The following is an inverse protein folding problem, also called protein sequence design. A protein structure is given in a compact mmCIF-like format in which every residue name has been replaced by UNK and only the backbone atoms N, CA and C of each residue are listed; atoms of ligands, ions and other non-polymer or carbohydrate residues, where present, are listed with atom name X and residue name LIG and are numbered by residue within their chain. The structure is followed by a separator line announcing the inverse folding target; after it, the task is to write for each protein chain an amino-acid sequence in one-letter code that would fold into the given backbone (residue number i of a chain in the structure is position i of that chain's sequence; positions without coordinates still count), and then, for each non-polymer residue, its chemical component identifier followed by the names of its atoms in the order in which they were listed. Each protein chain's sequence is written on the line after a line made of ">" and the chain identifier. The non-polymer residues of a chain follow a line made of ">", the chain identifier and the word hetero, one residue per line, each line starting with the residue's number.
data_IF_324483343125
#
_entry.id   IF_324483343125
#
_cell.length_a   1.000
_cell.length_b   1.000
_cell.length_c   1.000
_cell.angle_alpha   90.00
_cell.angle_beta   90.00
_cell.angle_gamma   90.00
#
_symmetry.space_group_name_H-M   'P 1'
#
loop_
_entity.id
_entity.type
_entity.pdbx_description
1 polymer ?
#
# COMPACT_ATOMS: atom_id res chain seq x y z
N UNK A 1 42.75 -41.57 41.55
CA UNK A 1 43.31 -42.94 40.59
C UNK A 1 43.21 -42.20 39.71
N UNK A 2 44.49 -42.11 39.12
CA UNK A 2 44.34 -41.94 37.57
C UNK A 2 44.18 -43.38 36.52
N UNK A 3 43.76 -42.66 35.29
CA UNK A 3 43.53 -44.24 34.63
C UNK A 3 44.18 -43.36 33.20
N UNK A 4 45.12 -43.94 32.70
CA UNK A 4 45.99 -43.67 31.19
C UNK A 4 45.17 -43.77 30.03
N UNK A 5 44.98 -42.93 28.92
CA UNK A 5 44.96 -43.11 27.74
C UNK A 5 45.56 -42.93 26.80
N UNK A 6 45.16 -44.18 26.32
CA UNK A 6 46.77 -45.16 24.98
C UNK A 6 46.72 -44.43 23.92
N UNK A 7 48.22 -43.64 23.97
CA UNK A 7 48.73 -43.68 22.40
C UNK A 7 48.43 -43.78 20.92
N UNK A 8 47.54 -43.03 20.34
CA UNK A 8 47.18 -43.34 18.94
C UNK A 8 48.50 -43.66 18.01
N UNK A 9 48.77 -44.90 17.61
CA UNK A 9 49.83 -45.37 16.30
C UNK A 9 48.94 -44.63 15.12
N UNK A 10 49.65 -43.92 14.64
CA UNK A 10 49.79 -43.11 13.37
C UNK A 10 50.55 -44.12 12.20
N UNK A 11 49.64 -44.88 11.35
CA UNK A 11 49.55 -44.99 10.47
C UNK A 11 50.33 -44.49 9.11
N UNK A 12 51.73 -43.96 8.50
CA UNK A 12 51.83 -43.25 7.32
C UNK A 12 51.87 -43.67 6.39
N UNK A 13 50.66 -43.38 5.49
CA UNK A 13 50.48 -43.91 4.13
C UNK A 13 51.28 -42.70 3.23
N UNK A 14 51.59 -44.11 2.38
CA UNK A 14 53.06 -43.46 1.50
C UNK A 14 51.93 -42.56 0.61
N UNK A 15 52.74 -41.56 0.13
CA UNK A 15 52.75 -40.03 -0.86
C UNK A 15 53.08 -41.02 -2.04
N UNK A 16 52.35 -41.34 -2.77
CA UNK A 16 52.76 -41.71 -4.23
C UNK A 16 52.73 -40.62 -5.22
N UNK A 17 54.10 -39.84 -5.56
CA UNK A 17 54.23 -38.69 -6.35
C UNK A 17 53.71 -38.68 -7.83
N UNK A 18 52.22 -38.58 -7.87
CA UNK A 18 51.70 -38.61 -9.32
C UNK A 18 52.19 -38.02 -10.17
N UNK A 19 52.76 -38.48 -11.02
CA UNK A 19 53.40 -38.25 -12.56
C UNK A 19 53.19 -36.80 -13.34
N UNK A 20 53.78 -36.02 -13.06
CA UNK A 20 52.92 -34.75 -13.72
C UNK A 20 52.51 -34.93 -15.24
N UNK A 21 52.82 -35.72 -15.77
CA UNK A 21 52.69 -36.38 -17.16
C UNK A 21 51.09 -36.82 -16.94
N UNK A 22 50.63 -37.53 -15.58
CA UNK A 22 49.09 -37.41 -15.97
C UNK A 22 48.50 -36.33 -15.30
N UNK A 23 48.48 -35.22 -14.79
CA UNK A 23 47.94 -34.50 -14.58
C UNK A 23 47.80 -32.74 -15.81
N UNK A 24 48.84 -33.49 -16.41
CA UNK A 24 48.65 -32.26 -17.92
C UNK A 24 47.53 -33.17 -18.79
N UNK A 25 47.39 -34.81 -18.63
CA UNK A 25 46.68 -35.63 -19.82
C UNK A 25 44.61 -34.84 -19.66
N UNK A 26 45.30 -35.18 -17.93
CA UNK A 26 43.36 -34.95 -16.92
C UNK A 26 43.14 -33.18 -17.35
N UNK A 27 44.04 -32.51 -17.46
CA UNK A 27 43.93 -31.22 -17.75
C UNK A 27 43.67 -30.79 -19.04
N UNK A 28 43.66 -31.52 -19.79
CA UNK A 28 43.50 -31.46 -21.66
C UNK A 28 42.51 -32.09 -21.88
N UNK A 29 41.95 -33.58 -20.61
CA UNK A 29 41.09 -34.37 -21.07
C UNK A 29 39.58 -33.57 -21.03
N UNK A 30 40.04 -32.70 -19.90
CA UNK A 30 38.79 -31.41 -18.98
C UNK A 30 38.39 -30.21 -19.57
N UNK A 31 39.97 -30.03 -20.94
CA UNK A 31 39.83 -28.84 -21.46
C UNK A 31 38.69 -29.17 -22.73
N UNK A 32 39.10 -30.40 -23.39
CA UNK A 32 38.44 -30.84 -24.12
C UNK A 32 37.11 -31.08 -23.78
N UNK A 33 36.65 -31.57 -23.03
CA UNK A 33 35.58 -32.06 -22.38
C UNK A 33 34.48 -30.88 -22.37
N UNK A 34 35.23 -29.59 -21.87
CA UNK A 34 34.23 -28.40 -21.89
C UNK A 34 34.07 -27.32 -23.18
N UNK A 35 34.99 -27.81 -24.28
CA UNK A 35 34.94 -27.16 -25.25
C UNK A 35 33.77 -27.98 -26.03
N UNK A 36 34.04 -29.32 -26.17
CA UNK A 36 32.41 -30.17 -26.51
C UNK A 36 31.25 -29.94 -25.84
N UNK A 37 31.28 -29.91 -24.57
CA UNK A 37 30.12 -29.09 -24.00
C UNK A 37 29.50 -27.69 -24.42
N UNK A 38 30.42 -26.77 -24.20
CA UNK A 38 29.80 -25.41 -24.69
C UNK A 38 29.57 -25.14 -26.46
N UNK A 39 30.08 -25.95 -26.85
CA UNK A 39 29.64 -26.15 -28.08
C UNK A 39 28.39 -26.77 -28.91
N UNK A 40 27.58 -27.60 -27.97
CA UNK A 40 26.63 -28.20 -27.85
C UNK A 40 25.42 -27.51 -26.96
N UNK A 41 25.91 -26.03 -26.26
CA UNK A 41 24.95 -25.24 -25.71
C UNK A 41 24.89 -23.99 -26.81
N UNK A 42 25.04 -23.81 -28.14
CA UNK A 42 24.20 -22.97 -29.21
C UNK A 42 23.05 -23.40 -28.90
N UNK A 43 22.57 -22.56 -28.73
CA UNK A 43 20.94 -22.42 -28.36
C UNK A 43 20.51 -22.38 -29.68
N UNK A 44 19.07 -23.50 -29.95
CA UNK A 44 18.89 -24.05 -31.21
C UNK A 44 17.58 -22.75 -31.32
N UNK A 45 18.24 -22.17 -32.01
CA UNK A 45 16.58 -20.99 -32.51
C UNK A 45 15.35 -21.70 -33.01
N UNK A 46 13.94 -21.46 -31.99
CA UNK A 46 13.23 -22.31 -32.87
C UNK A 46 12.45 -20.91 -33.47
N UNK A 47 12.56 -21.66 -34.95
CA UNK A 47 12.11 -20.49 -35.97
C UNK A 47 10.43 -21.35 -35.82
N UNK A 48 9.51 -19.89 -36.07
CA UNK A 48 8.09 -20.25 -35.26
C UNK A 48 7.42 -19.44 -36.48
N UNK A 49 6.99 -20.45 -37.67
CA UNK A 49 6.46 -19.51 -38.72
C UNK A 49 4.57 -19.64 -38.66
N UNK A 50 3.84 -18.44 -38.64
CA UNK A 50 3.06 -18.57 -38.74
C UNK A 50 2.56 -18.15 -40.05
N UNK A 51 1.20 -18.85 -40.67
CA UNK A 51 0.39 -18.83 -41.87
C UNK A 51 -0.84 -18.22 -41.40
N UNK A 52 -0.59 -16.97 -41.95
CA UNK A 52 -2.22 -16.25 -41.87
C UNK A 52 -2.86 -15.98 -43.08
N UNK A 53 -2.89 -16.89 -44.00
CA UNK A 53 -3.62 -17.15 -45.39
C UNK A 53 -5.24 -17.01 -44.79
N UNK A 54 -5.77 -16.26 -45.67
CA UNK A 54 -7.18 -16.43 -45.38
C UNK A 54 -8.17 -18.41 -45.35
N UNK A 55 -6.92 -18.89 -45.86
CA UNK A 55 -7.62 -20.33 -46.14
C UNK A 55 -7.01 -21.56 -44.64
N UNK A 56 -6.05 -20.59 -43.74
CA UNK A 56 -5.88 -21.15 -42.57
C UNK A 56 -5.99 -20.28 -41.32
N UNK A 57 -7.14 -19.25 -41.37
CA UNK A 57 -7.40 -18.57 -40.49
C UNK A 57 -8.98 -18.96 -39.97
N UNK A 58 -9.66 -18.59 -38.73
CA UNK A 58 -10.88 -18.84 -38.25
C UNK A 58 -11.36 -17.74 -37.71
N UNK A 59 -12.30 -17.21 -38.23
CA UNK A 59 -12.70 -15.69 -37.51
C UNK A 59 -12.88 -15.91 -35.46
N UNK A 60 -12.15 -15.09 -35.43
CA UNK A 60 -12.41 -15.28 -34.16
C UNK A 60 -13.62 -14.88 -33.60
N UNK A 61 -15.05 -15.28 -32.82
CA UNK A 61 -16.13 -14.60 -32.83
C UNK A 61 -15.98 -13.52 -31.50
N UNK A 62 -17.04 -12.55 -32.39
CA UNK A 62 -17.08 -10.98 -31.36
C UNK A 62 -16.86 -11.27 -30.27
N UNK A 63 -17.75 -11.99 -29.12
CA UNK A 63 -18.06 -12.54 -27.69
C UNK A 63 -16.60 -12.82 -27.42
N UNK A 64 -15.67 -13.38 -28.17
CA UNK A 64 -14.58 -14.18 -27.59
C UNK A 64 -13.56 -14.13 -26.30
N UNK A 65 -13.77 -12.09 -26.13
CA UNK A 65 -12.87 -11.82 -25.16
C UNK A 65 -13.90 -10.88 -24.30
N UNK A 66 -13.32 -11.03 -23.04
CA UNK A 66 -13.89 -10.54 -22.05
C UNK A 66 -13.14 -10.01 -21.23
N UNK A 67 -13.48 -9.73 -19.79
CA UNK A 67 -12.40 -9.87 -18.67
C UNK A 67 -13.29 -10.54 -17.53
N UNK A 68 -12.18 -10.72 -16.47
CA UNK A 68 -12.44 -11.51 -15.04
C UNK A 68 -11.58 -9.80 -13.91
N UNK A 69 -12.89 -9.87 -13.23
CA UNK A 69 -12.81 -8.66 -12.48
C UNK A 69 -12.74 -9.83 -10.89
N UNK A 70 -12.09 -9.99 -10.02
CA UNK A 70 -11.90 -10.10 -8.63
C UNK A 70 -10.91 -9.18 -7.53
N UNK A 71 -11.48 -9.20 -6.19
CA UNK A 71 -10.36 -8.53 -5.41
C UNK A 71 -9.44 -9.09 -4.92
N UNK A 72 -8.27 -8.90 -6.17
CA UNK A 72 -7.06 -9.77 -6.10
C UNK A 72 -6.27 -8.50 -5.76
N UNK A 73 -5.06 -8.41 -4.71
CA UNK A 73 -3.81 -7.55 -4.64
C UNK A 73 -4.66 -6.01 -4.96
N UNK A 74 -5.53 -5.83 -4.17
CA UNK A 74 -6.16 -4.79 -4.26
C UNK A 74 -6.66 -3.83 -5.75
N UNK A 75 -7.46 -4.58 -6.45
CA UNK A 75 -7.87 -4.37 -7.68
C UNK A 75 -8.80 -3.48 -7.59
N UNK A 76 -9.55 -3.62 -6.88
CA UNK A 76 -10.56 -2.57 -6.87
C UNK A 76 -10.51 -1.62 -6.14
N UNK A 77 -10.06 -1.53 -4.34
CA UNK A 77 -9.56 -0.40 -3.79
C UNK A 77 -8.11 -0.47 -3.93
N UNK A 78 -7.74 0.98 -4.06
CA UNK A 78 -6.34 1.20 -4.48
C UNK A 78 -5.79 0.87 -5.76
N UNK A 79 -7.02 0.06 -6.64
CA UNK A 79 -6.59 -0.09 -7.95
C UNK A 79 -7.46 0.46 -9.01
N UNK A 80 -8.31 -0.16 -9.64
CA UNK A 80 -9.71 0.65 -10.27
C UNK A 80 -10.47 1.84 -9.75
N UNK A 81 -10.76 1.53 -8.03
CA UNK A 81 -11.37 2.41 -7.52
C UNK A 81 -10.41 4.23 -7.15
N UNK A 82 -10.58 5.03 -7.43
CA UNK A 82 -9.58 6.20 -7.26
C UNK A 82 -9.68 6.32 -5.83
N UNK A 83 -9.73 6.05 -4.90
CA UNK A 83 -9.63 5.80 -3.31
C UNK A 83 -8.39 5.84 -3.16
N UNK A 84 -8.20 6.42 -2.50
CA UNK A 84 -6.66 6.95 -2.13
C UNK A 84 -6.66 6.00 -0.35
N UNK A 85 -7.38 6.21 0.11
CA UNK A 85 -7.11 6.06 1.54
C UNK A 85 -7.33 4.44 1.87
N UNK A 86 -6.69 4.44 2.35
CA UNK A 86 -6.88 2.41 2.65
C UNK A 86 -7.29 2.11 3.97
N UNK A 87 -8.33 1.28 4.45
CA UNK A 87 -8.93 1.05 5.65
C UNK A 87 -9.71 2.59 5.75
N UNK A 88 -10.35 2.90 5.38
CA UNK A 88 -11.28 4.45 4.87
C UNK A 88 -12.52 3.95 6.70
N UNK A 89 -12.85 2.70 6.77
CA UNK A 89 -13.62 2.92 7.84
C UNK A 89 -13.45 1.93 9.00
N UNK A 90 -11.78 2.13 9.09
CA UNK A 90 -11.45 1.42 10.11
C UNK A 90 -11.30 0.30 10.57
N UNK A 91 -12.00 -0.83 9.69
CA UNK A 91 -12.53 -2.37 9.83
C UNK A 91 -11.51 -3.37 9.62
N UNK A 92 -10.10 -3.07 9.10
CA UNK A 92 -8.93 -3.88 9.50
C UNK A 92 -9.01 -5.21 10.21
N UNK A 93 -8.92 -4.54 11.60
CA UNK A 93 -9.51 -5.38 12.47
C UNK A 93 -10.78 -6.63 12.72
N UNK A 94 -11.40 -5.64 12.09
CA UNK A 94 -12.84 -6.54 12.22
C UNK A 94 -13.55 -6.53 13.26
N UNK A 95 -14.71 -7.22 13.47
CA UNK A 95 -15.58 -6.81 14.81
C UNK A 95 -15.31 -7.61 16.27
N UNK A 96 -14.63 -8.46 15.64
CA UNK A 96 -13.91 -8.81 17.08
C UNK A 96 -12.05 -8.69 17.62
N UNK A 97 -11.60 -7.89 16.93
CA UNK A 97 -10.42 -7.72 17.20
C UNK A 97 -9.96 -5.68 17.20
N UNK A 98 -10.30 -5.57 18.14
CA UNK A 98 -10.56 -4.17 18.68
C UNK A 98 -8.86 -3.57 18.31
N UNK A 99 -9.21 -2.30 17.88
CA UNK A 99 -7.56 -1.44 17.71
C UNK A 99 -6.32 -1.89 16.40
N UNK A 100 -6.87 -2.34 15.61
CA UNK A 100 -6.29 -2.80 14.24
C UNK A 100 -6.42 -1.69 13.52
N UNK A 101 -6.08 -0.59 13.97
CA UNK A 101 -6.23 0.31 12.54
C UNK A 101 -4.96 0.72 10.97
N UNK A 102 -4.36 -0.21 11.47
CA UNK A 102 -3.70 -0.69 10.15
C UNK A 102 -4.33 0.06 8.24
N UNK A 103 -3.71 0.11 8.00
CA UNK A 103 -2.41 0.97 7.88
C UNK A 103 -2.23 2.41 8.71
N UNK A 104 -3.38 3.08 9.08
CA UNK A 104 -3.52 4.37 10.16
C UNK A 104 -1.92 4.32 10.81
N UNK A 105 -1.51 5.18 11.11
CA UNK A 105 -0.13 5.22 11.97
C UNK A 105 -0.55 6.73 12.63
N UNK A 106 -0.08 6.84 14.21
CA UNK A 106 -0.11 8.09 15.07
C UNK A 106 0.94 9.02 14.61
N UNK A 107 0.79 10.06 15.32
CA UNK A 107 1.74 11.35 15.19
C UNK A 107 1.13 11.84 16.49
N UNK A 108 2.84 11.96 17.47
CA UNK A 108 2.60 12.00 18.79
C UNK A 108 2.71 11.05 19.44
N UNK A 109 3.18 10.76 20.95
CA UNK A 109 3.23 10.02 21.85
C UNK A 109 2.19 9.75 22.52
N UNK A 110 2.30 8.70 23.74
CA UNK A 110 1.35 8.48 24.91
C UNK A 110 1.45 9.10 25.48
N UNK A 111 1.85 10.32 26.03
CA UNK A 111 1.81 11.34 26.56
C UNK A 111 1.00 12.56 26.31
N UNK A 112 0.36 12.55 24.98
CA UNK A 112 -0.30 13.62 23.71
C UNK A 112 -1.42 13.24 23.44
N UNK A 113 -1.61 12.03 22.84
CA UNK A 113 -2.53 11.69 22.45
C UNK A 113 -2.79 9.93 22.35
N UNK A 114 -3.85 9.51 22.60
CA UNK A 114 -4.76 7.99 23.31
C UNK A 114 -5.65 8.08 21.17
N UNK A 115 -5.12 6.78 20.47
CA UNK A 115 -6.08 6.45 19.51
C UNK A 115 -6.34 5.11 19.77
N UNK A 116 -7.61 4.28 19.74
CA UNK A 116 -7.87 3.68 19.58
C UNK A 116 -9.41 3.36 18.79
N UNK A 117 -10.00 1.99 18.58
CA UNK A 117 -11.00 2.31 17.63
C UNK A 117 -12.10 1.57 18.62
N UNK A 118 -13.34 2.04 18.51
CA UNK A 118 -14.36 1.59 18.76
C UNK A 118 -15.94 1.03 18.16
N UNK A 119 -16.76 0.81 18.82
CA UNK A 119 -18.40 0.25 18.29
C UNK A 119 -19.65 1.36 17.84
N UNK A 120 -18.64 2.78 17.71
CA UNK A 120 -19.64 4.09 17.71
C UNK A 120 -19.61 4.44 16.54
N UNK A 121 -19.71 3.78 15.38
CA UNK A 121 -20.14 4.07 13.62
C UNK A 121 -21.36 4.67 13.73
N UNK A 122 -21.85 5.53 12.82
CA UNK A 122 -23.18 5.67 12.33
C UNK A 122 -23.84 4.93 11.72
N UNK A 123 -22.83 3.83 11.20
CA UNK A 123 -23.30 2.73 10.00
C UNK A 123 -23.22 1.60 11.06
N UNK A 124 -24.61 0.92 10.74
CA UNK A 124 -25.05 -0.75 11.04
C UNK A 124 -24.14 -1.57 10.53
N UNK A 125 -23.84 -1.55 9.28
CA UNK A 125 -23.00 -2.70 8.38
C UNK A 125 -21.48 -2.27 8.76
N UNK A 126 -20.99 -0.73 8.86
CA UNK A 126 -19.92 -1.23 9.53
C UNK A 126 -19.30 -0.31 10.98
N UNK A 127 -19.20 -0.96 12.23
CA UNK A 127 -20.06 -0.55 13.48
C UNK A 127 -18.65 0.12 13.98
N UNK A 128 -17.52 -0.16 13.35
CA UNK A 128 -16.44 0.40 14.00
C UNK A 128 -15.95 2.07 13.55
N UNK A 129 -15.73 2.41 14.58
CA UNK A 129 -15.12 3.87 14.19
C UNK A 129 -13.75 4.09 14.60
N UNK A 130 -13.03 5.18 14.35
CA UNK A 130 -12.05 5.35 15.45
C UNK A 130 -11.89 6.34 16.18
N UNK A 131 -11.46 6.15 17.52
CA UNK A 131 -11.46 7.60 18.33
C UNK A 131 -10.15 8.05 18.92
N UNK A 132 -9.82 9.12 18.68
CA UNK A 132 -8.98 9.52 19.23
C UNK A 132 -8.94 10.51 20.44
N UNK A 133 -8.68 10.61 21.14
CA UNK A 133 -8.00 11.48 22.81
C UNK A 133 -6.96 12.23 22.48
N UNK A 134 -6.78 13.59 22.47
CA UNK A 134 -6.02 14.48 22.35
C UNK A 134 -5.80 15.17 24.09
N UNK A 135 -4.62 14.79 24.34
CA UNK A 135 -4.60 14.96 25.53
C UNK A 135 -3.81 16.53 25.98
N UNK A 136 -2.88 17.23 24.75
CA UNK A 136 -2.18 18.43 24.63
C UNK A 136 -2.71 19.72 24.24
N UNK A 137 -2.54 20.66 24.55
CA UNK A 137 -3.07 21.66 24.24
C UNK A 137 -2.10 22.78 23.52
N UNK A 138 -2.83 23.71 22.56
CA UNK A 138 -2.10 24.70 21.94
C UNK A 138 -1.13 25.84 22.79
N UNK A 139 -1.73 25.67 24.06
CA UNK A 139 -1.23 26.36 25.10
C UNK A 139 -0.97 25.96 26.16
N UNK A 140 -0.69 26.33 27.46
CA UNK A 140 -0.61 25.91 28.79
C UNK A 140 0.67 24.95 29.53
N UNK A 141 0.60 24.13 30.04
CA UNK A 141 1.39 23.34 31.07
C UNK A 141 1.71 21.98 30.16
N UNK A 142 1.14 21.19 29.07
CA UNK A 142 1.25 20.57 28.26
C UNK A 142 0.74 20.81 26.94
N UNK A 143 1.83 21.19 26.42
CA UNK A 143 1.81 21.98 24.98
C UNK A 143 2.09 20.54 24.07
N UNK A 144 1.33 20.87 23.31
CA UNK A 144 1.51 19.71 21.62
C UNK A 144 2.88 19.67 20.87
N UNK A 145 3.11 18.97 20.38
CA UNK A 145 4.35 18.79 19.68
C UNK A 145 3.97 20.48 18.81
N UNK A 146 5.02 20.56 18.17
CA UNK A 146 4.73 21.54 16.64
C UNK A 146 4.19 20.87 15.27
N UNK A 147 3.43 21.29 14.83
CA UNK A 147 2.26 20.43 13.95
C UNK A 147 1.30 19.89 14.48
N UNK A 148 1.07 19.90 15.67
CA UNK A 148 0.01 19.11 16.42
C UNK A 148 0.29 17.40 16.28
N UNK A 149 -0.79 16.90 16.81
CA UNK A 149 -0.70 15.33 17.12
C UNK A 149 -2.05 15.16 16.39
N UNK A 150 -2.29 13.18 15.70
CA UNK A 150 -3.06 12.89 15.28
C UNK A 150 -2.81 11.74 14.54
N UNK A 151 -3.35 11.57 13.25
CA UNK A 151 -2.83 10.40 12.80
C UNK A 151 -2.61 10.70 11.17
N UNK A 152 -2.32 9.61 10.73
CA UNK A 152 -2.12 9.32 9.10
C UNK A 152 -2.29 8.29 8.78
N UNK A 153 -2.60 8.46 7.29
CA UNK A 153 -2.63 7.23 6.12
C UNK A 153 -1.85 7.05 5.05
N UNK A 154 -1.01 6.38 4.70
CA UNK A 154 0.14 6.38 3.58
C UNK A 154 -0.53 5.75 2.51
N UNK A 155 -1.58 5.39 2.51
CA UNK A 155 -2.59 5.17 0.98
C UNK A 155 -1.87 3.47 1.12
N UNK A 156 -2.28 3.11 -0.37
CA UNK A 156 -2.00 1.49 -0.14
C UNK A 156 -0.66 1.22 -0.58
N UNK A 157 -0.11 2.40 -1.37
CA UNK A 157 1.56 1.95 -1.94
C UNK A 157 2.29 3.42 -1.80
N UNK A 158 1.75 4.23 -0.84
CA UNK A 158 2.00 6.21 -1.21
C UNK A 158 1.23 6.05 -2.10
N UNK A 159 0.59 7.62 -1.81
CA UNK A 159 0.34 8.66 -2.63
C UNK A 159 0.64 9.23 -3.73
N UNK A 160 0.15 8.95 -4.51
CA UNK A 160 1.02 9.85 -5.87
C UNK A 160 -0.43 11.01 -5.82
N UNK A 161 0.27 12.15 -5.25
CA UNK A 161 -0.28 13.61 -5.39
C UNK A 161 0.74 14.33 -7.00
N UNK A 162 -0.16 14.93 -7.34
CA UNK A 162 -0.25 15.34 -8.67
C UNK A 162 -0.40 17.12 -8.17
N UNK A 163 0.87 18.11 -9.04
CA UNK A 163 0.42 19.28 -9.09
C UNK A 163 -0.67 19.92 -9.45
N UNK A 164 -1.39 21.23 -8.73
CA UNK A 164 -2.44 21.60 -9.48
C UNK A 164 -3.90 20.56 -9.24
N UNK A 165 -3.80 19.62 -8.82
CA UNK A 165 -4.52 18.80 -9.25
C UNK A 165 -5.77 18.96 -7.87
N UNK A 166 -7.10 18.72 -7.96
CA UNK A 166 -8.16 18.68 -7.11
C UNK A 166 -8.19 17.51 -6.21
N UNK A 167 -8.57 17.28 -5.19
CA UNK A 167 -8.56 15.88 -4.56
C UNK A 167 -9.76 16.02 -3.36
N UNK A 168 -10.62 15.73 -3.45
CA UNK A 168 -12.39 15.56 -2.72
C UNK A 168 -11.93 14.70 -1.44
N UNK A 169 -11.61 15.56 -0.22
CA UNK A 169 -11.92 15.07 1.16
C UNK A 169 -13.01 14.99 1.48
N UNK A 170 -13.59 13.43 2.24
CA UNK A 170 -14.95 13.47 2.50
C UNK A 170 -14.97 12.39 3.91
N UNK A 171 -15.32 12.81 4.76
CA UNK A 171 -15.56 11.77 6.31
C UNK A 171 -16.79 12.01 6.99
N UNK A 172 -17.16 11.33 8.33
CA UNK A 172 -18.02 11.60 8.81
C UNK A 172 -17.00 12.15 10.70
N UNK A 173 -17.25 12.62 11.47
CA UNK A 173 -16.90 12.98 12.43
C UNK A 173 -17.47 13.84 13.19
N UNK A 174 -17.62 13.03 14.27
CA UNK A 174 -18.47 13.66 15.99
C UNK A 174 -16.93 13.58 16.85
N UNK A 175 -17.46 15.05 18.37
CA UNK A 175 -16.57 15.20 18.47
C UNK A 175 -17.60 15.62 19.71
N UNK A 176 -16.74 15.02 21.20
CA UNK A 176 -16.98 15.52 22.58
C UNK A 176 -17.15 17.63 22.72
N UNK A 177 -16.14 17.87 22.06
CA UNK A 177 -15.57 19.04 22.61
C UNK A 177 -15.74 20.38 21.25
N UNK A 178 -14.93 21.14 21.46
CA UNK A 178 -14.79 21.69 19.94
C UNK A 178 -13.42 21.49 19.73
N UNK A 179 -13.03 22.12 18.36
CA UNK A 179 -12.34 21.50 18.08
C UNK A 179 -11.75 22.11 16.53
N UNK A 180 -10.55 22.14 16.71
CA UNK A 180 -9.85 22.57 15.49
C UNK A 180 -8.73 21.63 14.86
N UNK A 181 -9.53 20.69 13.67
CA UNK A 181 -8.86 19.84 13.08
C UNK A 181 -8.11 20.39 11.63
N UNK A 182 -6.76 19.85 11.52
CA UNK A 182 -6.35 20.35 10.00
C UNK A 182 -6.23 19.11 9.34
N UNK A 183 -6.33 19.33 8.11
CA UNK A 183 -6.84 17.96 7.14
C UNK A 183 -5.71 18.30 6.37
N UNK A 184 -4.63 17.55 5.93
CA UNK A 184 -3.59 18.01 4.96
C UNK A 184 -2.66 16.61 4.08
N UNK A 185 -2.25 17.06 3.11
CA UNK A 185 -1.55 16.23 2.23
C UNK A 185 -0.41 16.61 2.64
N UNK A 186 0.62 15.91 2.69
CA UNK A 186 2.00 16.06 2.94
C UNK A 186 2.84 14.69 2.11
N UNK A 187 4.34 15.05 2.29
CA UNK A 187 5.38 14.19 1.50
C UNK A 187 5.11 13.02 2.68
N UNK A 188 5.69 11.62 2.46
CA UNK A 188 5.22 10.79 3.25
C UNK A 188 6.30 10.73 4.68
N UNK A 189 7.39 11.62 5.08
CA UNK A 189 8.04 12.30 6.14
C UNK A 189 7.13 13.03 6.68
N UNK A 190 5.98 13.68 6.19
CA UNK A 190 5.78 14.93 6.54
C UNK A 190 5.50 16.24 6.74
N UNK A 191 7.03 15.99 6.00
CA UNK A 191 8.26 17.88 6.29
C UNK A 191 7.54 18.89 5.30
N UNK A 192 6.88 18.28 4.22
CA UNK A 192 6.31 18.89 2.84
C UNK A 192 4.97 19.04 3.14
N UNK A 193 4.46 20.34 3.74
CA UNK A 193 3.03 20.22 3.08
C UNK A 193 2.75 20.70 1.84
N UNK A 194 1.61 19.96 0.89
CA UNK A 194 1.48 19.64 -0.46
C UNK A 194 -0.18 20.44 -0.52
N UNK A 195 -1.20 20.49 0.30
CA UNK A 195 -2.22 21.18 0.43
C UNK A 195 -2.44 21.06 2.19
N UNK A 196 -3.41 21.81 2.77
CA UNK A 196 -3.87 21.62 4.23
C UNK A 196 -5.59 22.38 3.94
N UNK A 197 -6.20 21.92 4.52
CA UNK A 197 -7.54 22.70 5.08
C UNK A 197 -7.76 22.22 6.63
N UNK A 198 -8.02 23.50 7.37
CA UNK A 198 -8.68 23.30 9.17
C UNK A 198 -10.06 23.74 9.24
N UNK A 199 -10.61 22.27 9.28
CA UNK A 199 -12.01 22.36 10.08
C UNK A 199 -12.15 23.11 11.60
N UNK A 200 -12.37 24.66 12.09
CA UNK A 200 -13.07 25.15 12.82
C UNK A 200 -14.06 24.51 13.15
N UNK A 201 -14.47 24.19 14.37
CA UNK A 201 -15.91 23.85 15.06
C UNK A 201 -16.22 24.19 16.73
N UNK A 202 -17.23 24.72 16.46
CA UNK A 202 -17.78 24.72 18.34
C UNK A 202 -18.28 23.16 18.92
N UNK A 203 -18.27 23.02 20.16
CA UNK A 203 -18.76 21.95 20.62
C UNK A 203 -20.17 21.37 20.02
N UNK A 204 -21.14 22.28 19.54
CA UNK A 204 -22.35 22.13 19.78
C UNK A 204 -22.32 21.23 17.81
N UNK A 205 -21.17 21.83 16.78
CA UNK A 205 -21.46 21.35 15.58
C UNK A 205 -21.48 19.90 15.19
N UNK A 206 -20.61 19.15 15.64
CA UNK A 206 -19.84 17.99 15.73
C UNK A 206 -20.33 17.16 16.79
N UNK A 207 -21.50 17.23 17.68
CA UNK A 207 -21.80 17.02 19.11
C UNK A 207 -22.68 15.12 18.53
N UNK A 208 -22.83 15.44 16.93
CA UNK A 208 -23.48 14.04 17.04
C UNK A 208 -22.80 13.84 15.21
N UNK A 209 -23.01 12.38 14.73
CA UNK A 209 -21.69 12.28 13.50
C UNK A 209 -22.74 13.18 12.03
N UNK A 210 -21.66 13.79 11.44
CA UNK A 210 -21.87 15.00 10.90
C UNK A 210 -20.82 14.64 9.61
N UNK A 211 -21.39 14.75 8.13
CA UNK A 211 -20.45 14.60 7.10
C UNK A 211 -19.86 15.51 6.63
N UNK A 212 -18.90 15.65 6.93
CA UNK A 212 -17.38 16.51 6.00
C UNK A 212 -17.38 16.02 4.87
N UNK A 213 -17.57 17.30 3.96
CA UNK A 213 -16.70 17.31 2.24
C UNK A 213 -15.95 18.48 2.07
N UNK A 214 -14.58 18.92 1.88
CA UNK A 214 -14.21 19.46 0.99
C UNK A 214 -12.71 19.50 -0.08
N UNK A 215 -12.34 20.21 -0.77
CA UNK A 215 -11.59 20.08 -2.10
C UNK A 215 -10.26 20.45 -1.55
N UNK A 216 -8.89 19.72 -1.67
CA UNK A 216 -7.60 20.17 -1.50
C UNK A 216 -7.10 20.18 -3.14
N UNK A 217 -6.55 21.35 -2.82
CA UNK A 217 -5.90 21.68 -4.27
C UNK A 217 -4.38 21.21 -4.02
N UNK A 218 -3.47 20.50 -4.46
CA UNK A 218 -2.15 20.18 -4.18
C UNK A 218 -1.37 21.51 -5.16
N UNK A 219 -0.29 22.21 -4.48
CA UNK A 219 0.67 23.00 -5.04
C UNK A 219 1.80 22.50 -5.69
N UNK A 220 1.81 21.33 -4.93
CA UNK A 220 3.15 20.58 -5.93
C UNK A 220 3.11 19.07 -5.69
N UNK A 221 3.84 18.39 -6.71
CA UNK A 221 3.78 17.19 -7.30
C UNK A 221 5.20 16.19 -6.11
N UNK A 222 4.31 15.20 -5.74
CA UNK A 222 5.18 14.22 -4.60
C UNK A 222 4.49 12.73 -4.87
N UNK A 223 5.05 11.75 -5.63
CA UNK A 223 4.53 10.50 -5.84
C UNK A 223 4.72 9.53 -4.49
N UNK A 224 5.05 10.21 -3.67
CA UNK A 224 4.96 9.20 -1.99
C UNK A 224 4.60 10.45 -0.72
N UNK A 225 3.23 10.81 -1.02
CA UNK A 225 2.48 11.32 0.07
C UNK A 225 1.69 10.23 1.33
N UNK A 226 0.65 10.81 1.85
CA UNK A 226 -0.23 10.84 3.15
C UNK A 226 -0.74 11.67 2.90
N UNK A 227 -2.04 10.96 3.19
CA UNK A 227 -3.53 12.25 4.33
C UNK A 227 -2.99 11.86 5.47
N UNK A 228 -2.66 13.38 6.36
CA UNK A 228 -2.90 13.63 7.89
C UNK A 228 -3.99 14.49 8.37
N UNK A 229 -4.28 14.02 9.85
CA UNK A 229 -5.51 14.27 10.66
C UNK A 229 -4.89 15.03 11.91
N UNK A 230 -4.73 16.26 12.07
CA UNK A 230 -3.85 16.43 12.93
C UNK A 230 -4.61 17.41 14.20
N UNK A 231 -4.31 17.87 15.16
CA UNK A 231 -4.93 18.80 15.77
C UNK A 231 -3.70 19.00 17.41
N UNK A 232 -4.13 20.64 17.71
CA UNK A 232 -3.50 20.93 19.13
C UNK A 232 -4.81 21.27 20.34
N UNK A 233 -6.11 21.13 19.69
CA UNK A 233 -6.57 21.44 20.84
C UNK A 233 -7.00 20.05 21.43
N UNK A 234 -7.49 20.18 22.85
CA UNK A 234 -7.55 18.90 23.47
C UNK A 234 -9.41 18.73 23.43
N UNK A 235 -9.23 17.10 23.64
CA UNK A 235 -10.55 16.88 23.45
C UNK A 235 -10.56 15.43 22.28
N UNK A 236 -12.14 14.90 22.59
CA UNK A 236 -11.76 13.32 22.09
C UNK A 236 -12.78 13.76 19.97
N UNK A 237 -12.35 13.26 19.86
CA UNK A 237 -13.04 13.01 18.12
C UNK A 237 -12.80 11.81 17.69
N UNK A 238 -13.84 11.35 17.17
CA UNK A 238 -14.10 10.32 16.04
C UNK A 238 -14.15 10.55 14.48
N UNK A 239 -13.80 9.47 14.31
CA UNK A 239 -13.41 9.09 12.77
C UNK A 239 -14.53 7.96 12.17
N UNK A 240 -15.04 8.23 10.98
CA UNK A 240 -15.60 7.24 10.07
C UNK A 240 -15.10 7.73 8.29
N UNK A 241 -15.24 6.49 7.89
CA UNK A 241 -15.10 6.74 6.54
C UNK A 241 -14.94 7.31 5.47
N UNK A 242 -13.29 8.12 5.93
CA UNK A 242 -12.40 9.02 5.56
C UNK A 242 -12.08 8.70 4.02
N UNK A 243 -11.99 9.60 3.38
CA UNK A 243 -11.83 9.02 2.11
C UNK A 243 -11.13 10.42 1.54
N UNK A 244 -10.34 9.90 0.33
CA UNK A 244 -9.58 11.05 -0.32
C UNK A 244 -9.34 10.25 -1.86
N UNK A 245 -10.32 11.26 -2.84
CA UNK A 245 -10.36 10.72 -4.08
C UNK A 245 -9.88 12.22 -4.98
N UNK A 246 -9.07 11.77 -6.26
CA UNK A 246 -9.03 12.63 -7.42
C UNK A 246 -10.30 13.23 -7.63
N UNK A 247 -10.70 14.40 -7.86
CA UNK A 247 -11.93 14.83 -8.45
C UNK A 247 -11.93 14.54 -9.99
N UNK A 248 -11.26 14.37 -10.44
CA UNK A 248 -11.23 13.66 -11.83
C UNK A 248 -11.66 12.48 -11.84
N UNK A 249 -12.25 11.16 -11.49
CA UNK A 249 -12.73 10.51 -11.98
C UNK A 249 -13.28 10.00 -13.16
N UNK A 250 -13.16 8.73 -13.66
CA UNK A 250 -13.64 8.11 -14.83
C UNK A 250 -15.27 8.15 -15.02
N UNK A 251 -15.85 9.01 -15.91
CA UNK A 251 -16.91 9.86 -15.68
C UNK A 251 -17.92 9.80 -14.82
N UNK A 252 -16.74 10.69 -13.48
CA UNK A 252 -17.19 10.94 -12.48
C UNK A 252 -17.91 9.64 -11.53
N UNK A 253 -17.64 8.54 -12.13
CA UNK A 253 -18.29 6.98 -11.28
C UNK A 253 -16.83 6.67 -10.50
N UNK A 254 -16.08 7.46 -9.88
CA UNK A 254 -15.57 7.06 -8.79
C UNK A 254 -14.15 6.23 -9.05
N UNK A 255 -14.46 6.13 -10.48
CA UNK A 255 -13.03 4.81 -11.23
C UNK A 255 -11.87 5.48 -11.22
N UNK A 256 -9.96 5.03 -11.36
CA UNK A 256 -9.31 5.76 -11.63
C UNK A 256 -9.65 6.04 -13.34
N UNK A 257 -9.24 7.19 -13.85
CA UNK A 257 -10.11 7.41 -15.21
C UNK A 257 -8.44 6.62 -16.19
N UNK A 258 -7.07 6.50 -16.33
CA UNK A 258 -6.18 6.06 -16.37
C UNK A 258 -6.54 4.50 -16.77
N UNK A 259 -6.81 3.57 -15.63
CA UNK A 259 -7.23 2.18 -15.49
C UNK A 259 -8.75 1.99 -16.21
N UNK A 260 -9.88 2.82 -16.18
CA UNK A 260 -11.04 2.47 -16.72
C UNK A 260 -11.63 2.53 -17.89
N UNK A 261 -10.18 3.92 -18.70
CA UNK A 261 -10.23 4.31 -20.20
C UNK A 261 -9.19 3.47 -20.65
N UNK A 262 -8.46 2.30 -20.22
CA UNK A 262 -7.82 1.45 -20.57
C UNK A 262 -9.06 0.05 -21.07
N UNK A 263 -9.37 0.10 -19.89
CA UNK A 263 -10.68 -1.43 -19.66
C UNK A 263 -11.55 -0.89 -20.85
N UNK A 264 -12.29 0.06 -20.59
CA UNK A 264 -13.14 0.75 -22.15
C UNK A 264 -12.97 0.21 -23.22
N UNK A 265 -11.40 0.40 -23.53
CA UNK A 265 -10.69 0.62 -24.68
C UNK A 265 -10.53 -0.85 -25.45
N UNK A 266 -10.71 -1.58 -24.43
CA UNK A 266 -10.78 -2.98 -24.79
C UNK A 266 -11.67 -4.01 -25.47
N UNK A 267 -12.85 -3.24 -25.17
CA UNK A 267 -14.33 -3.04 -25.39
C UNK A 267 -14.66 -4.59 -25.37
N UNK A 268 -14.40 -5.06 -23.99
CA UNK A 268 -15.04 -6.31 -23.61
C UNK A 268 -16.20 -6.48 -23.94
N UNK A 269 -16.66 -8.08 -24.51
CA UNK A 269 -18.30 -8.59 -24.60
C UNK A 269 -18.87 -9.12 -23.83
N UNK A 270 -17.85 -9.54 -22.70
CA UNK A 270 -18.18 -10.53 -21.60
C UNK A 270 -17.17 -9.92 -20.16
N UNK A 271 -18.15 -9.59 -18.94
CA UNK A 271 -17.52 -9.25 -17.52
C UNK A 271 -17.91 -10.52 -16.72
N UNK A 272 -16.73 -10.98 -16.07
CA UNK A 272 -16.71 -12.03 -15.10
C UNK A 272 -16.66 -11.62 -14.18
N UNK A 273 -17.60 -11.50 -13.00
CA UNK A 273 -17.42 -11.61 -11.20
C UNK A 273 -16.96 -12.98 -10.69
N UNK A 274 -16.13 -13.31 -9.74
CA UNK A 274 -16.28 -14.52 -8.69
C UNK A 274 -17.64 -14.25 -8.27
N UNK A 275 -18.29 -15.64 -8.22
CA UNK A 275 -19.94 -15.46 -7.17
C UNK A 275 -19.01 -16.38 -6.03
#
# INVERSE_FOLDING_TARGET
>A
RASAIPEKVAMAVPRRSLDGRLFWVLGLVCAMYQIFFVRSAAGQTAQLSVNASPQNTQMIPENMFGIFFEEINHAGAGGLWAELVNNRGFEAGGPNTPSNIDPWLIIGDESNIIVATDRSSCFATNPIALRMEVLCESSGNDVCPPGGVGIYNPGFWGMNIEEAKVYKVSMYIMSSDSMDLTVSLTSSDGLQNLAAYTITADKEDFKEWTKVEFDLQSSERNPNSRLQLTTRTSGIVWFDQVSLMPSETYMRHGYRKDLASMLANLKPKILKFPG
#
